data_IF_169991148906
#
_entry.id   IF_169991148906
#
_cell.length_a   1.000
_cell.length_b   1.000
_cell.length_c   1.000
_cell.angle_alpha   90.00
_cell.angle_beta   90.00
_cell.angle_gamma   90.00
#
_symmetry.space_group_name_H-M   'P 1'
#
loop_
_entity.id
_entity.type
_entity.pdbx_description
1 polymer ?
#
# COMPACT_ATOMS: atom_id res chain seq x y z
N UNK A 1 23.31 3.12 -13.91
CA UNK A 1 21.70 3.32 -13.07
C UNK A 1 22.25 2.73 -11.62
N UNK A 2 22.50 3.95 -10.97
CA UNK A 2 22.49 3.56 -8.79
C UNK A 2 20.95 3.26 -8.94
N UNK A 3 20.97 2.37 -8.05
CA UNK A 3 19.79 2.26 -6.94
C UNK A 3 19.90 2.77 -6.24
N UNK A 4 19.39 4.30 -6.10
CA UNK A 4 18.79 4.41 -5.40
C UNK A 4 18.13 4.11 -4.38
N UNK A 5 19.23 3.16 -3.24
CA UNK A 5 18.36 2.60 -2.04
C UNK A 5 18.64 3.45 -1.07
N UNK A 6 19.15 4.83 -1.22
CA UNK A 6 18.30 5.70 -0.20
C UNK A 6 16.92 5.98 0.35
N UNK A 7 17.00 6.00 1.41
CA UNK A 7 14.86 6.29 2.16
C UNK A 7 14.66 7.36 1.29
N UNK A 8 13.64 7.83 1.48
CA UNK A 8 12.37 9.14 0.68
C UNK A 8 13.76 10.58 1.18
N UNK A 9 13.50 11.58 -0.29
CA UNK A 9 14.36 12.66 -0.09
C UNK A 9 13.51 13.55 0.73
N UNK A 10 14.55 14.57 1.37
CA UNK A 10 13.57 15.42 2.38
C UNK A 10 13.73 16.84 1.77
N UNK A 11 12.42 17.37 0.88
CA UNK A 11 12.40 18.38 0.66
C UNK A 11 12.42 19.50 1.23
N UNK A 12 11.91 19.59 2.50
CA UNK A 12 11.80 20.74 3.51
C UNK A 12 11.77 20.10 4.64
N UNK A 13 12.85 20.93 5.49
CA UNK A 13 12.17 20.92 7.07
C UNK A 13 12.05 22.39 8.10
N UNK A 14 10.84 21.62 8.80
CA UNK A 14 9.91 22.88 9.06
C UNK A 14 11.10 23.46 10.73
N UNK A 15 11.08 24.58 10.84
CA UNK A 15 12.15 24.17 12.33
C UNK A 15 11.20 24.35 13.53
N UNK A 16 10.18 23.04 13.52
CA UNK A 16 9.22 22.90 14.42
C UNK A 16 9.62 21.58 15.15
N UNK A 17 10.00 22.14 16.40
CA UNK A 17 10.31 20.49 17.25
C UNK A 17 9.49 20.49 17.61
N UNK A 18 9.27 19.02 17.35
CA UNK A 18 7.95 18.44 18.21
C UNK A 18 8.41 17.17 18.94
N UNK A 19 7.85 16.99 20.05
CA UNK A 19 8.33 16.23 21.49
C UNK A 19 8.65 14.52 20.78
N UNK A 20 9.52 13.97 20.67
CA UNK A 20 9.62 12.83 20.49
C UNK A 20 10.29 12.59 19.13
N UNK A 21 10.13 13.21 18.20
CA UNK A 21 9.91 13.05 16.89
C UNK A 21 10.96 13.84 16.26
N UNK A 22 11.41 15.26 17.00
CA UNK A 22 12.48 16.27 16.30
C UNK A 22 12.09 17.47 15.63
N UNK A 23 12.66 17.59 14.22
CA UNK A 23 12.34 18.45 13.67
C UNK A 23 11.45 17.93 12.28
N UNK A 24 10.20 18.38 12.24
CA UNK A 24 9.63 18.13 11.17
C UNK A 24 10.02 18.15 9.60
N UNK A 25 10.17 16.94 9.44
CA UNK A 25 10.28 16.76 7.68
C UNK A 25 9.69 16.10 7.01
N UNK A 26 9.28 17.14 5.75
CA UNK A 26 8.21 16.92 4.24
C UNK A 26 9.49 16.41 3.61
N UNK A 27 8.93 15.22 3.85
CA UNK A 27 9.40 13.78 2.78
C UNK A 27 9.02 13.47 1.52
N UNK A 28 9.47 13.28 0.34
CA UNK A 28 9.44 13.01 -1.04
C UNK A 28 7.36 12.27 -0.86
N UNK A 29 7.90 11.14 0.09
CA UNK A 29 6.53 10.44 0.51
C UNK A 29 5.40 10.79 0.87
N UNK A 30 5.24 11.69 1.69
CA UNK A 30 4.51 12.89 2.06
C UNK A 30 4.01 13.60 1.38
N UNK A 31 4.64 14.38 0.27
CA UNK A 31 4.06 15.47 -0.97
C UNK A 31 3.14 14.57 -1.83
N UNK A 32 3.83 13.19 -2.52
CA UNK A 32 2.91 12.30 -3.69
C UNK A 32 2.10 11.65 -2.85
N UNK A 33 1.86 11.15 -1.13
CA UNK A 33 0.35 11.21 -0.47
C UNK A 33 -0.35 12.15 -0.68
N UNK A 34 -0.16 13.13 -0.34
CA UNK A 34 -1.17 14.57 -0.62
C UNK A 34 -1.66 14.56 -2.18
N UNK A 35 -0.67 14.20 -3.18
CA UNK A 35 -0.99 14.65 -4.48
C UNK A 35 -2.00 12.93 -4.94
N UNK A 36 -1.11 11.76 -4.26
CA UNK A 36 -2.70 10.77 -3.94
C UNK A 36 -4.01 11.60 -3.53
N UNK A 37 -4.32 11.63 -2.77
CA UNK A 37 -5.31 12.10 -2.48
C UNK A 37 -5.90 13.20 -2.59
N UNK A 38 -5.04 14.39 -3.36
CA UNK A 38 -6.25 14.56 -3.93
C UNK A 38 -6.59 14.48 -5.31
N UNK A 39 -6.27 13.30 -5.92
CA UNK A 39 -6.13 12.42 -7.16
C UNK A 39 -7.28 12.23 -7.24
N UNK A 40 -7.39 11.11 -5.83
CA UNK A 40 -8.44 10.39 -5.81
C UNK A 40 -9.74 11.26 -5.42
N UNK A 41 -9.73 12.35 -4.49
CA UNK A 41 -10.68 13.06 -3.92
C UNK A 41 -11.54 13.58 -5.65
N UNK A 42 -10.64 14.00 -6.42
CA UNK A 42 -11.39 14.76 -7.42
C UNK A 42 -11.42 13.97 -8.31
N UNK A 43 -11.10 12.70 -8.63
CA UNK A 43 -11.69 11.78 -9.33
C UNK A 43 -12.91 11.42 -8.74
N UNK A 44 -13.36 11.12 -7.50
CA UNK A 44 -14.65 11.17 -7.00
C UNK A 44 -15.30 12.22 -6.88
N UNK A 45 -15.14 13.00 -6.91
CA UNK A 45 -15.92 15.09 -7.01
C UNK A 45 -16.54 14.34 -8.68
N UNK A 46 -15.81 14.17 -9.76
CA UNK A 46 -15.84 14.28 -11.10
C UNK A 46 -17.00 12.73 -11.13
N UNK A 47 -17.00 11.97 -10.62
CA UNK A 47 -17.05 10.78 -10.72
C UNK A 47 -19.01 10.59 -10.63
N UNK A 48 -19.13 11.50 -9.38
CA UNK A 48 -20.61 11.61 -8.50
C UNK A 48 -21.25 13.18 -9.06
N UNK A 49 -20.53 14.12 -9.92
CA UNK A 49 -20.64 15.03 -10.68
C UNK A 49 -22.27 14.79 -11.32
N UNK A 50 -23.37 15.30 -11.19
CA UNK A 50 -24.48 15.51 -12.06
C UNK A 50 -25.28 14.19 -11.65
N UNK A 51 -25.25 13.47 -10.73
CA UNK A 51 -25.91 11.88 -10.28
C UNK A 51 -27.65 12.49 -10.78
N UNK A 52 -28.23 11.21 -11.50
CA UNK A 52 -29.56 10.97 -11.72
C UNK A 52 -30.26 9.94 -11.86
N UNK A 53 -31.71 9.72 -11.89
CA UNK A 53 -32.52 8.80 -11.29
C UNK A 53 -32.68 7.96 -12.38
N UNK A 54 -32.83 8.80 -13.73
CA UNK A 54 -33.05 8.71 -14.61
C UNK A 54 -32.09 8.70 -16.26
N UNK A 55 -31.78 8.03 -17.39
CA UNK A 55 -30.80 8.47 -17.98
C UNK A 55 -29.58 8.67 -17.58
N UNK A 56 -28.95 7.48 -16.60
CA UNK A 56 -27.64 7.49 -15.93
C UNK A 56 -26.70 7.39 -16.90
N UNK A 57 -25.22 8.19 -16.70
CA UNK A 57 -24.33 8.33 -17.28
C UNK A 57 -23.15 7.32 -17.10
N UNK A 58 -22.35 7.03 -17.98
CA UNK A 58 -21.24 6.21 -17.97
C UNK A 58 -20.25 6.17 -16.82
N UNK A 59 -20.51 7.11 -16.43
CA UNK A 59 -19.60 7.65 -15.35
C UNK A 59 -20.22 7.40 -13.78
N UNK A 60 -21.60 7.96 -13.88
CA UNK A 60 -22.08 7.40 -12.77
C UNK A 60 -22.32 5.83 -12.49
N UNK A 61 -22.20 5.73 -14.05
CA UNK A 61 -22.80 3.85 -13.45
C UNK A 61 -21.02 2.93 -13.14
N UNK A 62 -19.93 3.55 -13.43
CA UNK A 62 -18.88 3.52 -12.88
C UNK A 62 -18.85 3.59 -11.79
N UNK A 63 -19.37 4.35 -10.71
CA UNK A 63 -19.28 4.95 -9.80
C UNK A 63 -20.28 4.02 -8.59
N UNK A 64 -21.55 4.10 -9.12
CA UNK A 64 -22.39 3.02 -8.27
C UNK A 64 -21.98 1.23 -8.47
N UNK A 65 -20.87 0.48 -9.39
CA UNK A 65 -20.27 0.16 -9.88
C UNK A 65 -19.16 -0.49 -8.36
N UNK A 66 -18.44 0.92 -8.33
CA UNK A 66 -17.40 0.89 -7.15
C UNK A 66 -18.24 0.48 -5.91
N UNK A 67 -19.06 1.48 -5.64
CA UNK A 67 -19.68 1.63 -4.19
C UNK A 67 -20.38 0.26 -4.18
N UNK A 68 -20.89 0.07 -4.85
CA UNK A 68 -21.87 -1.74 -5.07
C UNK A 68 -20.68 -3.21 -4.62
N UNK A 69 -19.68 -3.06 -5.17
CA UNK A 69 -18.29 -3.60 -4.64
C UNK A 69 -17.65 -3.53 -3.42
N UNK A 70 -17.62 -2.36 -3.39
CA UNK A 70 -17.38 -1.89 -1.78
C UNK A 70 -17.98 -1.94 -0.76
N UNK A 71 -19.41 -2.35 -1.14
CA UNK A 71 -20.35 -2.66 -0.39
C UNK A 71 -20.56 -3.88 0.03
N UNK A 72 -20.55 -4.81 -1.27
CA UNK A 72 -20.67 -6.40 -1.32
C UNK A 72 -19.44 -6.66 -0.37
N UNK A 73 -17.84 -6.04 -0.83
CA UNK A 73 -16.96 -6.79 0.22
C UNK A 73 -16.81 -6.59 1.53
N UNK A 74 -17.58 -5.59 2.39
CA UNK A 74 -17.16 -5.19 3.39
C UNK A 74 -18.32 -5.93 3.82
N UNK A 75 -19.68 -5.96 3.30
CA UNK A 75 -20.80 -6.23 4.08
C UNK A 75 -20.70 -8.07 3.60
N UNK A 76 -20.29 -8.79 2.84
CA UNK A 76 -20.21 -10.29 2.97
C UNK A 76 -19.17 -10.56 3.67
N UNK A 77 -18.31 -9.75 4.35
CA UNK A 77 -17.15 -10.43 5.44
C UNK A 77 -17.34 -10.02 6.38
N UNK A 78 -18.16 -8.78 6.81
CA UNK A 78 -18.38 -8.21 8.32
C UNK A 78 -19.59 -8.61 8.36
N UNK A 79 -20.97 -8.89 7.73
CA UNK A 79 -22.14 -8.14 7.76
C UNK A 79 -22.16 -6.76 8.22
N UNK A 80 -23.93 -6.59 8.00
CA UNK A 80 -24.59 -5.79 8.04
C UNK A 80 -24.42 -4.19 8.78
N UNK A 81 -24.09 -4.63 9.74
CA UNK A 81 -23.66 -4.02 11.28
C UNK A 81 -22.16 -3.55 11.09
N UNK A 82 -21.90 -3.31 10.27
CA UNK A 82 -20.07 -3.13 9.62
C UNK A 82 -20.44 -2.03 8.38
N UNK A 83 -21.32 -1.65 8.35
CA UNK A 83 -21.85 -0.70 6.42
C UNK A 83 -21.05 0.19 7.29
N UNK A 84 -21.00 0.95 8.17
CA UNK A 84 -20.52 2.15 8.48
C UNK A 84 -18.64 2.57 8.30
N UNK A 85 -18.43 0.86 8.00
CA UNK A 85 -16.78 1.12 7.69
C UNK A 85 -16.67 0.94 6.25
N UNK A 86 -17.39 0.84 5.71
CA UNK A 86 -17.52 1.14 4.24
C UNK A 86 -16.77 2.19 3.13
N UNK A 87 -16.85 3.32 3.81
CA UNK A 87 -16.21 4.32 3.32
C UNK A 87 -14.67 4.09 3.73
N UNK A 88 -14.30 3.78 4.83
CA UNK A 88 -12.94 4.08 5.55
C UNK A 88 -11.88 2.63 4.55
N UNK A 89 -12.70 1.78 4.11
CA UNK A 89 -12.05 0.33 3.67
C UNK A 89 -11.92 0.76 2.12
N UNK A 90 -12.80 1.52 1.68
CA UNK A 90 -12.77 1.93 0.08
C UNK A 90 -11.74 2.76 -0.33
N UNK A 91 -11.75 3.37 1.05
CA UNK A 91 -10.94 4.65 0.94
C UNK A 91 -9.29 4.35 1.25
N UNK A 92 -9.20 3.42 1.64
CA UNK A 92 -8.02 2.76 2.33
C UNK A 92 -7.48 1.80 1.13
N UNK A 93 -8.03 1.29 -0.03
CA UNK A 93 -7.97 0.44 -0.65
C UNK A 93 -7.87 1.22 -2.06
N UNK A 94 -8.43 1.94 -2.75
CA UNK A 94 -8.17 3.21 -3.35
C UNK A 94 -7.16 4.22 -3.27
N UNK A 95 -6.68 4.57 -1.79
CA UNK A 95 -5.06 5.53 -1.58
C UNK A 95 -4.06 4.20 -1.53
N UNK A 96 -4.15 2.90 -1.47
CA UNK A 96 -3.22 1.43 -1.55
C UNK A 96 -3.07 1.38 -3.09
N UNK A 97 -4.06 0.96 -3.70
CA UNK A 97 -4.05 0.77 -5.11
C UNK A 97 -3.56 2.49 -6.24
N UNK A 98 -3.77 3.65 -6.00
CA UNK A 98 -3.36 4.40 -6.64
C UNK A 98 -1.69 4.74 -6.11
N UNK A 99 -1.19 4.73 -4.79
CA UNK A 99 0.12 5.02 -4.30
C UNK A 99 0.91 3.68 -4.50
N UNK A 100 0.41 2.53 -5.34
CA UNK A 100 1.58 1.64 -5.65
C UNK A 100 1.08 2.00 -7.06
N UNK A 101 0.23 2.43 -8.19
CA UNK A 101 0.21 2.44 -9.70
C UNK A 101 1.35 3.90 -9.71
N UNK A 102 1.44 5.17 -8.79
CA UNK A 102 1.91 6.05 -9.14
C UNK A 102 3.62 5.84 -9.54
N UNK A 103 4.16 4.35 -9.02
CA UNK A 103 5.43 4.56 -9.41
C UNK A 103 5.74 3.98 -10.79
N UNK A 104 4.52 3.64 -11.60
CA UNK A 104 4.69 3.50 -13.10
C UNK A 104 4.63 4.41 -13.66
N UNK A 105 4.66 5.90 -13.34
CA UNK A 105 4.59 7.57 -13.87
C UNK A 105 6.17 7.86 -13.46
N UNK A 106 6.76 7.56 -12.88
CA UNK A 106 8.17 7.32 -12.42
C UNK A 106 8.29 8.20 -10.90
N UNK A 107 7.35 7.99 -10.18
CA UNK A 107 7.13 8.51 -9.02
C UNK A 107 7.67 7.78 -7.90
N UNK A 108 7.94 8.19 -6.87
CA UNK A 108 7.89 7.63 -5.46
C UNK A 108 6.71 7.57 -4.60
N UNK A 109 6.65 5.78 -4.71
CA UNK A 109 5.17 5.43 -4.38
C UNK A 109 5.52 5.67 -2.90
N UNK A 110 4.01 5.94 -2.01
CA UNK A 110 4.18 6.36 -0.80
C UNK A 110 4.05 4.94 0.45
N UNK A 111 3.60 3.96 -0.39
CA UNK A 111 3.77 2.80 0.19
C UNK A 111 5.24 1.70 0.11
N UNK A 112 6.16 2.49 -0.43
CA UNK A 112 7.40 1.91 -0.50
C UNK A 112 8.12 2.50 1.16
N UNK A 113 7.65 3.64 1.42
CA UNK A 113 7.80 4.26 3.18
C UNK A 113 7.57 3.25 4.17
N UNK A 114 8.13 2.87 4.92
CA UNK A 114 7.62 1.90 5.91
C UNK A 114 6.77 2.74 7.19
N UNK A 115 7.16 4.08 7.35
CA UNK A 115 6.73 4.93 8.27
C UNK A 115 5.01 5.00 7.82
N UNK A 116 5.01 5.29 6.09
CA UNK A 116 3.40 5.32 5.64
C UNK A 116 2.47 4.13 6.06
N UNK A 117 3.37 2.54 5.97
CA UNK A 117 2.32 1.44 5.73
C UNK A 117 2.57 1.36 7.40
N UNK A 118 3.45 1.74 8.59
CA UNK A 118 3.09 1.62 9.81
C UNK A 118 2.11 2.70 10.54
N UNK A 119 2.28 3.39 10.00
CA UNK A 119 0.65 4.30 9.77
C UNK A 119 -0.51 3.88 9.74
N UNK A 120 -0.93 3.15 9.13
CA UNK A 120 -1.61 2.63 8.24
C UNK A 120 -2.33 1.37 9.25
N UNK A 121 -1.46 0.85 9.44
CA UNK A 121 -1.42 -0.73 10.26
C UNK A 121 -1.74 -0.18 11.29
N UNK A 122 -1.24 0.99 12.09
CA UNK A 122 -1.47 1.22 13.81
C UNK A 122 -3.08 1.98 13.74
N UNK A 123 -2.90 2.50 12.43
CA UNK A 123 -5.20 3.49 12.42
C UNK A 123 -5.99 1.80 12.58
N UNK A 124 -5.53 0.72 11.69
CA UNK A 124 -6.04 -0.59 11.93
C UNK A 124 -6.36 -0.83 13.07
N UNK A 125 -4.78 -0.99 13.77
CA UNK A 125 -4.46 -1.55 15.25
C UNK A 125 -5.66 -1.16 15.99
N UNK A 126 -5.62 -0.15 16.20
CA UNK A 126 -6.46 1.13 17.24
C UNK A 126 -8.13 0.71 16.97
N UNK A 127 -8.32 0.24 15.57
CA UNK A 127 -10.14 0.08 15.51
C UNK A 127 -10.25 -1.40 15.79
N UNK A 128 -9.43 -2.25 15.61
CA UNK A 128 -9.21 -3.67 16.02
C UNK A 128 -9.30 -3.77 17.81
N UNK A 129 -8.68 -2.99 17.86
CA UNK A 129 -8.61 -2.85 19.87
C UNK A 129 -9.55 -2.14 19.80
N UNK A 130 -10.34 -1.08 19.91
CA UNK A 130 -11.71 -0.68 19.61
C UNK A 130 -12.81 -1.50 19.87
N UNK A 131 -12.53 -2.22 19.10
CA UNK A 131 -13.75 -3.49 18.46
C UNK A 131 -13.77 -4.52 19.61
N UNK A 132 -12.90 -4.76 19.60
CA UNK A 132 -12.52 -5.81 21.16
C UNK A 132 -13.09 -5.30 22.46
N UNK A 133 -12.64 -3.91 22.57
CA UNK A 133 -13.49 -3.35 23.65
C UNK A 133 -14.83 -3.18 23.90
N UNK A 134 -15.24 -2.67 22.81
CA UNK A 134 -16.35 -2.31 22.45
C UNK A 134 -17.15 -3.64 22.86
N UNK A 135 -16.79 -5.11 22.47
CA UNK A 135 -17.88 -6.58 22.32
C UNK A 135 -17.56 -6.63 23.85
N UNK A 136 -16.73 -6.95 23.99
CA UNK A 136 -16.31 -7.94 25.78
C UNK A 136 -15.58 -6.63 26.85
N UNK A 137 -16.02 -5.76 27.01
CA UNK A 137 -15.57 -4.46 27.60
C UNK A 137 -14.18 -4.57 27.86
N UNK A 138 -13.56 -3.12 28.82
CA UNK A 138 -12.33 -3.72 29.22
C UNK A 138 -11.57 -4.31 30.22
N UNK A 139 -12.72 -4.57 30.44
CA UNK A 139 -11.96 -5.82 32.01
C UNK A 139 -11.96 -7.27 31.02
N UNK A 140 -12.95 -7.54 30.01
CA UNK A 140 -13.12 -9.06 29.09
C UNK A 140 -11.64 -8.66 28.19
N UNK A 141 -11.01 -7.59 27.69
CA UNK A 141 -10.69 -7.26 26.52
C UNK A 141 -8.85 -8.01 27.85
N UNK A 142 -8.67 -7.33 28.58
CA UNK A 142 -7.59 -7.75 29.84
C UNK A 142 -7.48 -8.84 29.87
N UNK A 143 -8.80 -9.68 30.41
CA UNK A 143 -9.39 -11.10 30.86
C UNK A 143 -8.49 -11.63 29.62
N UNK A 144 -9.05 -11.80 28.03
CA UNK A 144 -8.50 -11.97 26.54
C UNK A 144 -7.15 -12.49 27.09
N UNK A 145 -6.10 -11.59 27.44
CA UNK A 145 -4.44 -12.06 27.58
C UNK A 145 -4.18 -13.10 28.38
N UNK A 146 -5.26 -13.67 29.12
CA UNK A 146 -4.97 -14.55 30.50
C UNK A 146 -5.34 -15.71 29.97
N UNK A 147 -6.23 -16.24 28.74
CA UNK A 147 -7.39 -16.93 28.42
C UNK A 147 -6.35 -18.01 27.12
N UNK A 148 -6.07 -19.18 27.12
CA UNK A 148 -6.61 -19.98 28.12
C UNK A 148 -6.15 -20.02 29.77
N UNK A 149 -4.92 -19.65 29.65
CA UNK A 149 -4.14 -20.41 30.81
C UNK A 149 -3.06 -18.70 30.73
N UNK A 150 -2.79 -18.77 32.14
CA UNK A 150 -2.39 -17.28 32.61
C UNK A 150 -0.60 -16.98 31.88
N UNK A 151 -0.18 -18.11 31.71
CA UNK A 151 1.51 -18.51 31.19
C UNK A 151 1.22 -17.95 30.05
N UNK A 152 0.34 -17.92 29.35
CA UNK A 152 -0.05 -17.74 28.21
C UNK A 152 0.09 -15.94 27.74
N UNK A 153 -0.05 -15.15 28.57
CA UNK A 153 -0.30 -13.88 29.06
C UNK A 153 1.16 -13.36 27.73
N UNK A 154 2.09 -13.27 28.04
CA UNK A 154 3.20 -12.92 27.85
C UNK A 154 2.93 -12.80 25.69
N UNK A 155 2.55 -14.25 25.60
CA UNK A 155 2.51 -14.85 24.06
C UNK A 155 1.65 -14.01 23.48
N UNK A 156 0.39 -13.80 24.33
CA UNK A 156 -0.78 -13.26 23.64
C UNK A 156 -0.90 -11.73 23.71
N UNK A 157 0.26 -11.13 24.24
CA UNK A 157 0.79 -9.61 24.19
C UNK A 157 1.32 -9.46 22.68
N UNK A 158 2.61 -10.64 22.60
CA UNK A 158 3.75 -10.55 21.60
C UNK A 158 2.58 -10.60 20.13
N UNK A 159 1.54 -11.71 20.10
CA UNK A 159 0.95 -11.70 19.21
C UNK A 159 -0.26 -10.42 19.06
N UNK A 160 -0.64 -9.78 19.75
CA UNK A 160 -1.41 -8.29 19.63
C UNK A 160 -0.70 -7.28 18.92
N UNK A 161 0.87 -7.53 19.60
CA UNK A 161 1.53 -6.35 18.63
C UNK A 161 2.12 -6.68 17.38
N UNK A 162 2.74 -8.09 17.28
CA UNK A 162 2.56 -8.56 15.70
C UNK A 162 2.14 -8.35 14.70
N UNK A 163 0.57 -8.35 15.45
CA UNK A 163 -0.16 -8.52 13.81
C UNK A 163 -0.19 -6.97 13.24
N UNK A 164 0.03 -5.55 13.90
CA UNK A 164 0.21 -4.43 12.96
C UNK A 164 1.60 -4.27 12.38
N UNK A 165 2.61 -4.96 12.74
CA UNK A 165 4.23 -4.96 12.45
C UNK A 165 4.06 -5.86 11.26
N UNK A 166 3.16 -7.24 11.57
CA UNK A 166 3.35 -7.99 10.56
C UNK A 166 2.54 -7.66 9.12
N UNK A 167 1.44 -6.73 9.29
CA UNK A 167 0.69 -6.19 8.61
C UNK A 167 1.16 -5.30 7.84
N UNK A 168 2.04 -4.17 8.36
CA UNK A 168 2.94 -2.96 7.64
C UNK A 168 4.20 -3.70 7.27
N UNK A 169 4.74 -4.39 7.68
CA UNK A 169 5.74 -5.51 6.84
C UNK A 169 5.63 -5.96 5.47
N UNK A 170 4.37 -6.41 5.76
CA UNK A 170 3.62 -7.55 4.70
C UNK A 170 3.81 -6.79 3.62
N UNK A 171 3.44 -5.10 3.63
CA UNK A 171 3.01 -4.56 2.61
C UNK A 171 4.30 -3.57 2.04
N UNK A 172 4.98 -2.96 2.79
CA UNK A 172 6.50 -2.48 2.55
C UNK A 172 6.99 -3.24 1.87
N UNK A 173 7.56 -4.75 2.44
CA UNK A 173 8.28 -6.22 1.63
C UNK A 173 8.07 -6.03 0.64
N UNK A 174 6.89 -6.51 0.37
CA UNK A 174 6.42 -6.51 -1.11
C UNK A 174 6.72 -5.46 -2.48
N UNK A 175 6.17 -4.32 -1.86
CA UNK A 175 6.92 -3.18 -2.70
C UNK A 175 8.25 -2.88 -2.55
N UNK A 176 9.00 -2.95 -1.83
CA UNK A 176 10.76 -3.19 -1.49
C UNK A 176 11.52 -3.85 -1.97
N UNK A 177 10.56 -5.42 -2.00
CA UNK A 177 11.82 -6.27 -2.76
C UNK A 177 11.54 -6.29 -4.22
N UNK A 178 9.89 -5.94 -4.90
CA UNK A 178 9.77 -5.68 -6.10
C UNK A 178 10.89 -4.21 -6.56
N UNK A 179 11.16 -3.37 -6.11
CA UNK A 179 12.30 -2.41 -6.42
C UNK A 179 13.11 -2.64 -6.41
N UNK A 180 14.16 -3.43 -5.32
CA UNK A 180 15.13 -4.11 -5.32
C UNK A 180 15.30 -5.32 -6.61
N UNK A 181 14.44 -6.00 -6.63
CA UNK A 181 14.34 -7.04 -7.87
C UNK A 181 14.06 -6.60 -9.07
N UNK A 182 13.60 -5.42 -9.79
CA UNK A 182 13.55 -4.94 -11.12
C UNK A 182 14.79 -4.15 -10.94
N UNK A 183 15.74 -3.91 -10.12
CA UNK A 183 16.57 -2.88 -10.51
C UNK A 183 17.79 -4.15 -10.54
N UNK A 184 17.72 -4.80 -9.99
CA UNK A 184 18.97 -6.12 -10.27
C UNK A 184 18.75 -6.52 -11.35
N UNK A 185 17.56 -6.81 -11.90
CA UNK A 185 17.49 -7.34 -13.50
C UNK A 185 17.61 -6.20 -14.40
N UNK A 186 17.09 -5.28 -14.32
CA UNK A 186 17.81 -4.03 -15.18
C UNK A 186 19.58 -3.59 -15.26
N UNK A 187 19.88 -3.96 -14.27
CA UNK A 187 21.52 -3.76 -14.02
C UNK A 187 21.88 -5.22 -14.46
N UNK A 188 21.40 -6.41 -14.50
CA UNK A 188 21.59 -7.58 -14.83
C UNK A 188 21.51 -7.41 -16.55
N UNK A 189 20.52 -6.82 -17.52
CA UNK A 189 20.51 -7.12 -18.43
C UNK A 189 21.37 -5.87 -19.31
N UNK A 190 21.28 -4.69 -18.59
CA UNK A 190 22.26 -3.65 -18.93
C UNK A 190 23.69 -4.40 -19.36
N UNK A 191 24.26 -4.73 -18.38
CA UNK A 191 25.63 -5.25 -18.43
C UNK A 191 25.19 -6.76 -19.77
N UNK A 192 24.42 -7.65 -19.68
CA UNK A 192 24.53 -8.42 -20.61
C UNK A 192 23.85 -8.19 -22.34
N UNK A 193 23.08 -6.74 -22.48
CA UNK A 193 23.01 -6.36 -23.75
C UNK A 193 24.53 -5.41 -23.97
N UNK A 194 25.44 -5.17 -23.24
CA UNK A 194 26.52 -4.37 -23.28
C UNK A 194 27.43 -5.47 -23.89
N UNK A 195 28.07 -6.62 -23.54
CA UNK A 195 28.46 -8.08 -23.69
C UNK A 195 28.14 -8.83 -24.49
N UNK A 196 26.23 -8.40 -25.23
CA UNK A 196 26.37 -9.04 -26.36
C UNK A 196 26.51 -8.12 -27.67
N UNK A 197 26.21 -6.97 -27.29
CA UNK A 197 26.58 -5.76 -28.43
C UNK A 197 27.73 -5.05 -28.73
N UNK A 198 29.08 -5.60 -27.73
CA UNK A 198 30.11 -5.61 -27.53
C UNK A 198 30.98 -6.29 -28.50
N UNK A 199 30.50 -7.87 -28.75
CA UNK A 199 31.49 -8.74 -29.58
C UNK A 199 31.03 -8.41 -30.99
N UNK A 200 30.36 -7.33 -31.22
CA UNK A 200 29.99 -6.96 -33.01
C UNK A 200 30.89 -6.26 -33.27
N UNK A 201 31.89 -6.60 -34.29
CA UNK A 201 33.32 -5.90 -34.34
C UNK A 201 33.10 -4.51 -34.93
N UNK A 202 33.74 -3.17 -34.94
CA UNK A 202 34.02 -2.00 -35.31
C UNK A 202 33.28 -0.97 -35.04
N UNK A 203 33.34 0.24 -35.21
CA UNK A 203 32.20 1.57 -34.87
C UNK A 203 30.31 1.30 -34.34
N UNK A 204 30.69 0.04 -35.00
CA UNK A 204 28.83 0.12 -34.89
C UNK A 204 28.49 -0.69 -33.36
N UNK A 205 29.54 -2.36 -33.18
CA UNK A 205 29.77 -2.50 -31.89
C UNK A 205 30.05 -1.38 -30.60
N UNK A 206 30.56 -0.35 -30.69
CA UNK A 206 31.07 0.51 -29.68
C UNK A 206 29.88 1.20 -29.51
N UNK A 207 28.74 1.70 -30.87
CA UNK A 207 27.91 2.73 -30.41
C UNK A 207 26.34 1.55 -29.75
N UNK A 208 26.44 0.30 -30.43
CA UNK A 208 25.56 -0.02 -29.74
C UNK A 208 26.09 -0.92 -28.36
N UNK A 209 26.71 -0.99 -27.95
CA UNK A 209 27.09 -1.50 -26.55
C UNK A 209 26.26 -0.54 -25.77
N UNK A 210 26.23 0.46 -25.70
CA UNK A 210 26.10 2.04 -24.91
C UNK A 210 24.41 1.90 -24.88
N UNK A 211 23.87 1.29 -25.69
CA UNK A 211 22.43 0.98 -25.68
C UNK A 211 22.31 -0.02 -25.20
N UNK A 212 21.51 -0.19 -24.10
CA UNK A 212 20.80 -1.74 -22.99
C UNK A 212 19.48 -2.25 -23.95
N UNK A 213 19.61 -2.49 -25.02
CA UNK A 213 18.44 -3.01 -25.77
C UNK A 213 17.51 -3.75 -24.87
N UNK A 214 18.05 -4.97 -24.00
CA UNK A 214 17.65 -5.92 -23.33
C UNK A 214 16.76 -5.12 -22.51
N UNK A 215 17.17 -4.16 -21.85
CA UNK A 215 15.92 -3.46 -20.66
C UNK A 215 14.90 -2.77 -21.20
N UNK A 216 14.63 -2.90 -22.75
CA UNK A 216 13.28 -2.23 -23.45
C UNK A 216 12.30 -3.44 -22.95
N UNK A 217 12.30 -4.62 -23.07
CA UNK A 217 11.55 -5.78 -23.64
C UNK A 217 11.16 -6.39 -21.92
N UNK A 218 12.10 -7.38 -21.71
CA UNK A 218 12.32 -7.90 -20.14
C UNK A 218 11.34 -7.29 -19.01
N UNK A 219 12.30 -6.31 -18.46
CA UNK A 219 11.66 -5.75 -17.29
C UNK A 219 10.51 -4.69 -17.47
N UNK A 220 9.96 -4.48 -19.22
CA UNK A 220 8.83 -3.94 -18.95
C UNK A 220 7.69 -4.78 -17.76
N UNK A 221 7.91 -6.33 -18.51
CA UNK A 221 7.25 -7.66 -18.49
C UNK A 221 6.94 -7.74 -16.47
N UNK A 222 8.34 -7.59 -15.83
CA UNK A 222 8.66 -7.40 -14.64
C UNK A 222 7.89 -6.74 -14.15
N UNK A 223 7.82 -5.56 -14.88
CA UNK A 223 7.46 -3.94 -14.24
C UNK A 223 5.37 -4.58 -13.95
N UNK A 224 4.93 -5.12 -14.91
CA UNK A 224 3.57 -5.47 -14.55
C UNK A 224 3.14 -5.95 -13.97
N UNK A 225 4.15 -7.18 -13.34
CA UNK A 225 4.10 -7.98 -12.55
C UNK A 225 4.16 -7.44 -11.20
N UNK A 226 5.43 -6.92 -10.94
CA UNK A 226 5.64 -6.11 -9.63
C UNK A 226 4.82 -5.45 -9.12
N UNK A 227 4.81 -4.00 -9.83
CA UNK A 227 4.21 -2.66 -10.09
C UNK A 227 2.73 -2.97 -9.76
N UNK A 228 1.85 -3.78 -10.85
CA UNK A 228 0.68 -3.49 -11.00
C UNK A 228 0.45 -4.42 -10.40
N UNK A 229 0.26 -6.00 -10.77
CA UNK A 229 -0.31 -6.96 -10.34
C UNK A 229 0.08 -7.38 -8.84
N UNK A 230 0.97 -7.32 -7.99
CA UNK A 230 1.37 -7.37 -6.90
C UNK A 230 1.29 -6.16 -6.01
N UNK A 231 1.39 -5.10 -6.60
CA UNK A 231 0.41 -3.91 -5.98
C UNK A 231 -0.70 -3.87 -5.65
N UNK A 232 -1.93 -4.43 -6.66
CA UNK A 232 -3.29 -4.66 -6.25
C UNK A 232 -3.46 -5.65 -5.51
N UNK A 233 -2.46 -6.82 -5.41
CA UNK A 233 -2.88 -7.53 -4.74
C UNK A 233 -2.60 -7.55 -3.27
N UNK A 234 -1.51 -6.81 -2.86
CA UNK A 234 -0.75 -6.39 -1.69
C UNK A 234 -1.92 -5.40 -0.87
N UNK A 235 -2.68 -4.06 -1.52
CA UNK A 235 -3.62 -3.67 -1.44
C UNK A 235 -4.62 -4.39 -1.60
N UNK A 236 -5.55 -5.53 -1.94
CA UNK A 236 -6.52 -5.90 -1.38
C UNK A 236 -6.19 -7.50 -0.45
N UNK A 237 -4.78 -7.36 0.12
CA UNK A 237 -5.08 -8.05 0.77
C UNK A 237 -4.41 -7.63 2.25
N UNK A 238 -4.29 -6.42 2.23
CA UNK A 238 -4.27 -5.35 3.59
C UNK A 238 -5.50 -5.09 4.11
N UNK A 239 -6.44 -4.26 2.86
CA UNK A 239 -7.88 -4.68 3.21
C UNK A 239 -8.80 -5.70 3.63
N UNK A 240 -8.41 -7.06 2.77
CA UNK A 240 -9.53 -8.07 3.50
C UNK A 240 -8.66 -8.51 4.92
N UNK A 241 -7.47 -8.25 5.21
CA UNK A 241 -6.66 -8.61 6.45
C UNK A 241 -7.52 -7.45 7.64
N UNK A 242 -8.12 -6.58 7.60
CA UNK A 242 -8.52 -5.18 8.25
C UNK A 242 -9.50 -5.46 8.13
N UNK A 243 -10.86 -6.23 7.24
CA UNK A 243 -11.76 -6.50 7.81
C UNK A 243 -12.09 -7.82 8.24
N UNK A 244 -11.28 -8.79 8.01
CA UNK A 244 -11.36 -9.99 8.71
C UNK A 244 -11.16 -9.60 10.38
N UNK A 245 -9.64 -8.97 10.55
CA UNK A 245 -9.20 -8.36 12.05
C UNK A 245 -10.53 -8.12 13.09
N UNK A 246 -11.41 -6.80 12.03
CA UNK A 246 -12.01 -6.03 13.13
C UNK A 246 -13.63 -7.03 13.03
N UNK A 247 -13.83 -7.78 12.25
CA UNK A 247 -14.70 -8.75 12.33
C UNK A 247 -14.95 -9.99 13.16
N UNK A 248 -13.36 -10.69 13.29
CA UNK A 248 -13.34 -11.81 14.40
C UNK A 248 -13.15 -10.42 15.59
N UNK A 249 -12.54 -9.36 15.67
CA UNK A 249 -12.64 -8.50 17.21
C UNK A 249 -14.31 -8.63 17.64
N UNK A 250 -15.14 -8.56 16.60
CA UNK A 250 -16.41 -8.72 17.33
C UNK A 250 -17.17 -9.15 17.51
N UNK A 251 -16.66 -10.74 17.56
CA UNK A 251 -16.92 -11.97 17.90
C UNK A 251 -16.54 -12.75 18.59
N UNK A 252 -15.25 -11.93 19.27
CA UNK A 252 -14.86 -12.40 20.66
C UNK A 252 -15.21 -11.75 21.77
#
# INVERSE_FOLDING_TARGET
>A
MELDITGARIFFTLPIDVPVLGQLRISETMVVSWLVMILITGLCIWLTHDLKEENISKRQAVAELIVEKANSFVIGNMGEKFRYLIPFVAALFATSVVSNLISLIGLRSPTADLSTEAAWAVVVFIMITAQKIKTSGFGGYLKGFTTPIAVMTPFNILSELATPVSMACRHFGNILSGVVINGLIYGALAVASSALLGLIPGALGDVLSKIPILDVGVPAITSVYFDWFSGIMQAFIFCMLTVMYIANAAEE
#
